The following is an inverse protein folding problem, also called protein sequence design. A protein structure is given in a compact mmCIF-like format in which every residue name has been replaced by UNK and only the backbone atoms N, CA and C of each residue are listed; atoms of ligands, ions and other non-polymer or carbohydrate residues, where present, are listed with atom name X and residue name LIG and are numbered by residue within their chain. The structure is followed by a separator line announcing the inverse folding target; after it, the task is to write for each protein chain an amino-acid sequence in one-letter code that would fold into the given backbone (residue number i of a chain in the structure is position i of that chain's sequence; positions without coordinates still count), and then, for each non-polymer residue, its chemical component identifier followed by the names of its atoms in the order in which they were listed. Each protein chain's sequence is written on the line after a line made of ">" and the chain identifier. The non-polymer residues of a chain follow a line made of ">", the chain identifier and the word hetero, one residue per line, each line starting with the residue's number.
data_IF_454840249701
#
_entry.id   IF_454840249701
#
_cell.length_a   1.000
_cell.length_b   1.000
_cell.length_c   1.000
_cell.angle_alpha   90.00
_cell.angle_beta   90.00
_cell.angle_gamma   90.00
#
_symmetry.space_group_name_H-M   'P 1'
#
loop_
_entity.id
_entity.type
_entity.pdbx_description
1 polymer ?
#
# COMPACT_ATOMS: atom_id res chain seq x y z
N UNK A 1 -57.16 23.70 -32.77
CA UNK A 1 -56.78 24.48 -31.08
C UNK A 1 -55.45 24.00 -30.82
N UNK A 2 -54.75 25.05 -30.97
CA UNK A 2 -53.00 24.75 -30.52
C UNK A 2 -52.77 24.88 -29.36
N UNK A 3 -52.12 23.85 -28.33
CA UNK A 3 -52.04 24.03 -26.80
C UNK A 3 -50.91 24.62 -26.59
N UNK A 4 -50.48 25.66 -26.50
CA UNK A 4 -48.68 26.38 -26.20
C UNK A 4 -49.00 25.96 -24.84
N UNK A 5 -47.90 24.79 -24.54
CA UNK A 5 -47.08 24.18 -23.61
C UNK A 5 -46.52 25.56 -22.72
N UNK A 6 -46.48 26.20 -21.60
CA UNK A 6 -45.86 26.62 -21.33
C UNK A 6 -44.78 26.56 -20.96
N UNK A 7 -43.58 26.48 -21.39
CA UNK A 7 -42.23 26.03 -20.77
C UNK A 7 -42.40 26.80 -19.58
N UNK A 8 -42.24 25.94 -18.20
CA UNK A 8 -42.05 26.55 -17.17
C UNK A 8 -40.47 25.94 -16.57
N UNK A 9 -39.71 27.71 -16.81
CA UNK A 9 -38.54 27.36 -16.61
C UNK A 9 -37.60 27.75 -15.17
N UNK A 10 -36.71 26.69 -14.48
CA UNK A 10 -36.66 26.94 -13.16
C UNK A 10 -36.01 28.43 -12.76
N UNK A 11 -36.82 28.90 -11.88
CA UNK A 11 -35.95 30.17 -11.70
C UNK A 11 -34.75 30.38 -11.10
N UNK A 12 -34.25 31.83 -11.43
CA UNK A 12 -32.84 32.34 -10.71
C UNK A 12 -32.67 31.49 -9.30
N UNK A 13 -33.49 31.98 -8.80
CA UNK A 13 -33.67 31.37 -7.18
C UNK A 13 -33.38 29.75 -6.95
N UNK A 14 -34.52 29.10 -7.57
CA UNK A 14 -34.28 28.02 -7.88
C UNK A 14 -32.72 27.08 -8.53
N UNK A 15 -32.41 27.74 -9.17
CA UNK A 15 -30.98 27.16 -9.58
C UNK A 15 -29.59 27.09 -8.35
N UNK A 16 -29.92 28.67 -7.86
CA UNK A 16 -29.41 29.15 -6.66
C UNK A 16 -29.18 27.77 -5.28
N UNK A 17 -30.85 27.48 -5.36
CA UNK A 17 -30.81 26.81 -4.11
C UNK A 17 -30.14 25.14 -4.39
N UNK A 18 -30.33 25.28 -5.82
CA UNK A 18 -29.41 23.39 -6.20
C UNK A 18 -28.20 23.53 -6.07
N UNK A 19 -27.73 24.86 -6.79
CA UNK A 19 -26.30 25.05 -6.11
C UNK A 19 -25.95 25.18 -4.76
N UNK A 20 -26.08 25.81 -3.76
CA UNK A 20 -26.08 25.99 -2.59
C UNK A 20 -26.14 24.39 -2.16
N UNK A 21 -27.40 23.59 -2.37
CA UNK A 21 -27.43 22.53 -1.74
C UNK A 21 -26.27 21.31 -2.34
N UNK A 22 -25.76 21.39 -3.47
CA UNK A 22 -24.78 20.60 -4.17
C UNK A 22 -23.11 21.55 -3.68
N UNK A 23 -23.27 22.52 -3.32
CA UNK A 23 -21.93 23.27 -2.56
C UNK A 23 -21.38 22.62 -1.41
N UNK A 24 -22.79 22.10 -0.70
CA UNK A 24 -22.80 21.57 0.71
C UNK A 24 -21.95 20.04 0.65
N UNK A 25 -22.77 19.33 -0.11
CA UNK A 25 -22.67 17.88 -0.44
C UNK A 25 -21.17 17.90 -0.71
N UNK A 26 -20.57 18.38 -1.89
CA UNK A 26 -19.28 18.55 -2.02
C UNK A 26 -18.74 19.53 -1.27
N UNK A 27 -18.84 19.98 0.00
CA UNK A 27 -17.72 20.34 0.99
C UNK A 27 -17.45 19.45 1.83
N UNK A 28 -18.46 18.09 2.09
CA UNK A 28 -18.47 17.15 3.14
C UNK A 28 -18.11 15.54 2.23
N UNK A 29 -18.26 15.64 1.41
CA UNK A 29 -17.83 14.36 0.49
C UNK A 29 -16.31 14.27 -0.38
N UNK A 30 -16.03 15.41 -0.49
CA UNK A 30 -14.39 15.66 -0.95
C UNK A 30 -13.19 14.96 -0.05
N UNK A 31 -13.26 15.51 1.40
CA UNK A 31 -12.19 15.08 2.32
C UNK A 31 -12.76 13.53 2.35
N UNK A 32 -13.88 13.19 2.50
CA UNK A 32 -14.15 11.68 3.15
C UNK A 32 -13.23 10.60 1.76
N UNK A 33 -13.66 11.05 0.68
CA UNK A 33 -13.19 10.55 -0.05
C UNK A 33 -11.45 10.71 -0.10
N UNK A 34 -10.97 11.31 -0.24
CA UNK A 34 -9.61 11.91 -0.14
C UNK A 34 -9.11 11.10 0.78
N UNK A 35 -9.51 10.99 2.07
CA UNK A 35 -9.20 9.81 2.96
C UNK A 35 -8.98 9.08 3.06
N UNK A 36 -10.57 8.58 2.63
CA UNK A 36 -10.28 6.84 1.79
C UNK A 36 -9.57 6.38 0.78
N UNK A 37 -9.04 6.87 -0.12
CA UNK A 37 -8.29 7.16 -1.25
C UNK A 37 -6.49 6.63 -0.48
N UNK A 38 -6.39 7.73 0.51
CA UNK A 38 -4.96 7.52 1.07
C UNK A 38 -4.90 6.32 2.08
N UNK A 39 -6.39 6.09 2.79
CA UNK A 39 -6.19 4.59 3.69
C UNK A 39 -5.98 3.06 1.91
N UNK A 40 -6.99 3.17 1.44
CA UNK A 40 -6.67 2.38 0.06
C UNK A 40 -5.38 2.36 -0.28
N UNK A 41 -4.77 3.21 -0.91
CA UNK A 41 -3.06 3.22 -1.54
C UNK A 41 -2.42 2.60 -0.53
N UNK A 42 -2.65 3.02 0.88
CA UNK A 42 -1.82 2.85 2.19
C UNK A 42 -1.66 1.11 2.33
N UNK A 43 -3.04 0.39 2.47
CA UNK A 43 -3.20 -1.15 2.65
C UNK A 43 -2.32 -1.50 1.44
N UNK A 44 -2.85 -1.06 0.23
CA UNK A 44 -2.22 -1.71 -1.19
C UNK A 44 -0.64 -1.27 -1.09
N UNK A 45 0.16 -0.26 -0.89
CA UNK A 45 1.51 -0.41 -0.42
C UNK A 45 2.05 -1.72 0.62
N UNK A 46 1.53 -1.73 1.45
CA UNK A 46 1.20 -3.13 2.47
C UNK A 46 1.52 -4.35 1.63
N UNK A 47 0.51 -4.46 1.07
CA UNK A 47 -0.02 -5.86 0.47
C UNK A 47 1.08 -6.11 -0.70
N UNK A 48 1.16 -4.82 -1.60
CA UNK A 48 2.67 -5.07 -2.77
C UNK A 48 4.13 -5.10 -1.96
N UNK A 49 4.23 -4.48 -0.74
CA UNK A 49 5.54 -4.93 -0.15
C UNK A 49 5.85 -6.22 0.17
N UNK A 50 4.45 -6.81 0.66
CA UNK A 50 4.37 -8.29 1.32
C UNK A 50 4.28 -9.50 -0.40
N UNK A 51 4.20 -9.06 -1.20
CA UNK A 51 4.04 -9.56 -2.36
C UNK A 51 5.22 -9.51 -2.93
N UNK A 52 6.01 -8.88 -2.55
CA UNK A 52 7.46 -8.42 -3.21
C UNK A 52 8.06 -9.60 -2.37
N UNK A 53 8.10 -9.59 -0.92
CA UNK A 53 8.69 -10.51 -0.18
C UNK A 53 9.11 -11.93 -0.80
N UNK A 54 7.23 -12.37 -0.69
CA UNK A 54 7.22 -13.67 -1.47
C UNK A 54 7.48 -13.83 -2.62
N UNK A 55 7.57 -12.59 -3.48
CA UNK A 55 8.65 -12.88 -4.61
C UNK A 55 9.96 -12.90 -4.56
N UNK A 56 10.24 -12.72 -3.84
CA UNK A 56 12.08 -12.35 -3.79
C UNK A 56 12.08 -14.19 -3.03
N UNK A 57 11.62 -14.83 -2.15
CA UNK A 57 11.38 -16.78 -1.67
C UNK A 57 11.15 -16.92 -3.20
N UNK A 58 10.10 -16.90 -3.88
CA UNK A 58 10.18 -17.26 -5.11
C UNK A 58 10.72 -17.28 -5.84
N UNK A 59 11.83 -16.29 -6.51
CA UNK A 59 13.29 -16.00 -7.28
C UNK A 59 14.47 -17.00 -6.22
N UNK A 60 14.63 -16.92 -5.34
CA UNK A 60 16.10 -17.79 -4.58
C UNK A 60 15.81 -19.45 -5.06
N UNK A 61 14.11 -19.36 -5.17
CA UNK A 61 13.81 -21.03 -5.47
C UNK A 61 13.52 -21.17 -6.87
N UNK A 62 12.89 -20.33 -7.75
CA UNK A 62 13.34 -20.79 -8.96
C UNK A 62 14.72 -20.32 -9.88
N UNK A 63 15.39 -19.67 -9.40
CA UNK A 63 16.61 -19.18 -9.87
C UNK A 63 17.96 -20.10 -9.18
N UNK A 64 16.97 -20.81 -8.40
CA UNK A 64 18.48 -21.48 -7.30
C UNK A 64 19.88 -20.95 -7.22
N UNK A 65 19.35 -19.55 -6.69
CA UNK A 65 20.49 -18.63 -6.26
C UNK A 65 20.00 -17.66 -4.93
N UNK A 66 20.49 -17.57 -3.94
CA UNK A 66 20.32 -16.51 -2.94
C UNK A 66 19.31 -15.31 -3.57
N UNK A 67 18.50 -14.94 -2.27
CA UNK A 67 17.98 -13.16 -2.85
C UNK A 67 17.69 -12.60 -1.63
N UNK A 68 19.07 -11.26 -1.81
CA UNK A 68 18.60 -10.15 -0.68
C UNK A 68 17.92 -9.29 -1.25
N UNK A 69 16.66 -9.19 -0.38
CA UNK A 69 15.58 -7.91 -0.06
C UNK A 69 16.47 -6.92 1.08
N UNK A 70 16.75 -5.86 1.19
CA UNK A 70 17.28 -4.84 1.45
C UNK A 70 15.89 -3.86 1.62
N UNK A 71 15.46 -3.71 3.25
CA UNK A 71 14.44 -2.94 3.76
C UNK A 71 14.53 -1.81 4.68
N UNK A 72 14.48 -0.76 4.41
CA UNK A 72 14.10 0.33 5.13
C UNK A 72 12.96 0.81 5.51
N UNK A 73 12.72 2.02 5.98
CA UNK A 73 11.78 3.11 6.69
C UNK A 73 10.74 2.77 5.94
N UNK A 74 10.88 3.58 4.92
CA UNK A 74 9.98 4.03 3.54
C UNK A 74 10.37 3.58 2.42
N UNK A 75 11.01 2.88 2.36
CA UNK A 75 11.47 1.83 0.47
C UNK A 75 12.16 0.34 1.15
N UNK A 76 12.38 -0.26 0.17
CA UNK A 76 12.74 -1.39 -0.29
C UNK A 76 13.52 -1.78 -1.37
N UNK A 77 14.57 -2.64 -1.96
CA UNK A 77 14.74 -2.97 -2.63
C UNK A 77 14.93 -4.11 -2.96
N UNK A 78 14.72 -5.20 -3.95
CA UNK A 78 14.94 -6.24 -4.64
C UNK A 78 16.37 -6.33 -6.10
N UNK A 79 16.93 -7.32 -6.38
CA UNK A 79 17.64 -7.69 -7.14
C UNK A 79 16.43 -7.57 -8.20
N UNK A 80 17.19 -7.20 -9.72
CA UNK A 80 16.26 -6.72 -10.60
C UNK A 80 16.05 -8.55 -11.39
N UNK A 81 15.11 -8.80 -11.36
CA UNK A 81 14.37 -10.23 -11.43
C UNK A 81 14.31 -10.06 -12.87
N UNK A 82 14.04 -9.12 -13.91
CA UNK A 82 14.28 -9.37 -15.23
C UNK A 82 15.98 -9.50 -15.55
N UNK A 83 16.66 -9.54 -15.29
CA UNK A 83 17.96 -9.73 -15.76
C UNK A 83 18.04 -11.40 -15.40
N UNK A 84 19.40 -11.66 -16.26
CA UNK A 84 19.48 -13.62 -16.49
C UNK A 84 20.01 -13.69 -15.07
N UNK A 85 20.94 -12.97 -14.64
CA UNK A 85 21.70 -13.54 -13.32
C UNK A 85 21.30 -12.73 -12.07
N UNK A 86 20.63 -13.52 -11.27
CA UNK A 86 20.30 -12.73 -9.77
C UNK A 86 21.63 -12.20 -8.91
N UNK A 87 22.54 -12.90 -8.66
CA UNK A 87 23.98 -12.68 -8.23
C UNK A 87 24.20 -11.61 -8.82
N UNK A 88 24.25 -10.71 -9.94
CA UNK A 88 25.00 -9.91 -10.85
C UNK A 88 23.67 -8.89 -10.77
N UNK A 89 22.39 -9.36 -10.91
CA UNK A 89 21.54 -7.46 -11.32
C UNK A 89 22.00 -6.69 -10.33
N UNK A 90 21.44 -5.13 -11.06
CA UNK A 90 21.21 -4.29 -10.09
C UNK A 90 19.81 -4.22 -9.29
N UNK A 91 20.07 -3.39 -8.22
CA UNK A 91 18.84 -3.04 -7.43
C UNK A 91 17.81 -2.53 -8.24
N UNK A 92 16.35 -3.33 -7.92
CA UNK A 92 14.88 -2.16 -8.40
C UNK A 92 14.60 -1.89 -6.85
N UNK A 93 14.55 -0.52 -6.77
CA UNK A 93 14.00 0.19 -5.94
C UNK A 93 12.33 0.35 -5.87
N UNK A 94 11.52 0.18 -4.59
CA UNK A 94 10.22 0.68 -4.50
C UNK A 94 9.91 1.58 -3.30
N UNK A 95 9.35 2.26 -3.12
CA UNK A 95 9.20 3.11 -1.94
C UNK A 95 7.54 3.03 -1.55
N UNK A 96 7.60 2.74 -0.52
CA UNK A 96 6.21 3.02 0.49
C UNK A 96 5.57 3.77 0.15
N UNK A 97 4.15 3.75 0.42
CA UNK A 97 2.99 5.39 0.45
C UNK A 97 3.50 5.97 1.26
N UNK A 98 3.12 7.17 1.06
CA UNK A 98 3.69 8.12 2.37
C UNK A 98 3.16 8.05 3.67
N UNK A 99 1.82 7.02 3.76
CA UNK A 99 0.99 6.47 4.98
C UNK A 99 1.71 5.97 5.72
N UNK A 100 2.76 5.05 5.53
CA UNK A 100 3.18 3.82 5.78
C UNK A 100 4.38 4.06 5.52
N UNK A 101 4.97 3.58 6.90
CA UNK A 101 6.70 3.35 7.44
C UNK A 101 6.96 2.13 8.11
N UNK A 102 7.97 1.42 7.99
CA UNK A 102 8.72 0.03 8.50
C UNK A 102 8.91 0.56 9.91
N UNK A 103 8.50 0.31 11.42
CA UNK A 103 9.00 0.99 12.44
C UNK A 103 9.42 -0.38 13.03
N UNK A 104 9.76 -1.28 12.66
CA UNK A 104 10.64 -2.83 12.93
C UNK A 104 10.97 -3.49 11.93
N UNK A 105 11.70 -4.21 12.28
CA UNK A 105 12.49 -5.47 11.35
C UNK A 105 12.93 -5.18 9.37
N UNK A 106 13.95 -3.41 9.64
CA UNK A 106 14.65 -3.13 8.89
C UNK A 106 16.01 -3.79 8.96
N UNK A 107 16.71 -3.78 7.52
CA UNK A 107 18.08 -4.35 7.09
C UNK A 107 17.91 -5.16 5.83
N UNK A 108 18.64 -6.18 5.49
CA UNK A 108 18.77 -7.20 4.92
C UNK A 108 18.20 -8.49 4.98
N UNK A 109 16.85 -9.12 4.37
CA UNK A 109 16.75 -10.39 4.57
C UNK A 109 16.86 -10.89 3.30
N UNK A 110 18.18 -12.54 3.72
CA UNK A 110 18.43 -13.00 3.12
C UNK A 110 17.39 -14.69 2.22
N UNK A 111 16.74 -14.64 1.49
CA UNK A 111 16.00 -15.86 0.69
C UNK A 111 17.00 -17.12 0.51
N UNK A 112 16.91 -17.84 0.71
CA UNK A 112 17.84 -19.45 0.02
C UNK A 112 17.19 -20.15 -0.83
N UNK A 113 18.37 -20.97 -1.69
CA UNK A 113 17.05 -21.65 -2.83
C UNK A 113 16.20 -22.55 -2.39
N UNK A 114 16.29 -22.76 -0.71
CA UNK A 114 15.14 -23.52 -0.43
C UNK A 114 14.08 -22.74 0.19
N UNK A 115 13.96 -21.29 -0.16
CA UNK A 115 12.85 -20.75 0.01
C UNK A 115 13.07 -20.68 1.71
N UNK A 116 13.80 -20.91 2.39
CA UNK A 116 14.16 -20.48 4.04
C UNK A 116 15.20 -19.07 4.01
N UNK A 117 14.63 -18.80 5.21
CA UNK A 117 15.62 -17.32 5.57
C UNK A 117 17.14 -17.88 6.46
N UNK A 118 18.00 -17.27 5.75
CA UNK A 118 19.26 -17.55 6.21
C UNK A 118 19.93 -16.04 7.46
N UNK A 119 19.44 -14.78 6.99
CA UNK A 119 19.41 -13.79 7.68
C UNK A 119 18.40 -13.10 7.92
N UNK A 120 18.29 -11.73 8.33
CA UNK A 120 17.64 -10.92 9.16
C UNK A 120 15.88 -10.97 9.77
N UNK A 121 15.13 -10.07 9.64
CA UNK A 121 14.10 -10.02 10.72
C UNK A 121 13.03 -11.09 10.54
N UNK A 122 13.02 -12.08 11.31
CA UNK A 122 11.66 -12.71 11.32
C UNK A 122 10.72 -12.08 11.68
N UNK A 123 9.99 -11.05 11.90
CA UNK A 123 9.50 -10.38 12.73
C UNK A 123 9.41 -8.90 12.11
N UNK A 124 8.28 -7.82 11.55
CA UNK A 124 8.78 -6.81 10.55
C UNK A 124 7.15 -5.97 11.10
N UNK A 125 7.43 -4.83 11.45
CA UNK A 125 5.87 -4.15 11.49
C UNK A 125 5.82 -2.95 10.97
N UNK A 126 4.87 -2.68 10.41
CA UNK A 126 4.75 -1.63 9.57
C UNK A 126 3.43 -0.97 10.36
N UNK A 127 3.53 0.83 10.20
CA UNK A 127 2.41 1.53 10.87
C UNK A 127 1.94 2.13 9.72
N UNK A 128 0.56 2.24 9.79
CA UNK A 128 -0.17 3.25 8.93
C UNK A 128 -0.43 4.49 9.49
N UNK A 129 0.07 5.70 9.09
CA UNK A 129 0.16 6.95 9.70
C UNK A 129 -0.56 7.87 8.85
N UNK A 130 -2.00 7.92 9.30
CA UNK A 130 -2.99 9.05 8.43
C UNK A 130 -3.07 10.43 9.00
N UNK A 131 -3.24 11.63 9.08
CA UNK A 131 -2.90 13.34 9.45
C UNK A 131 -2.11 13.28 10.87
N UNK A 132 -1.69 12.31 10.83
CA UNK A 132 -0.47 12.23 12.09
C UNK A 132 -0.94 11.20 13.00
N UNK A 133 -2.17 10.76 13.11
CA UNK A 133 -2.34 9.65 13.79
C UNK A 133 -2.02 7.57 12.83
N UNK A 134 -1.35 6.97 14.60
CA UNK A 134 -1.23 6.30 13.38
C UNK A 134 -2.52 5.18 13.60
N UNK A 135 -3.25 4.54 12.72
CA UNK A 135 -4.76 4.29 12.15
C UNK A 135 -5.03 2.50 11.94
N UNK A 136 -3.88 2.57 11.65
CA UNK A 136 -3.43 0.63 11.44
C UNK A 136 -2.05 -0.02 11.81
N UNK A 137 -1.97 -1.20 12.20
CA UNK A 137 -0.74 -1.82 12.29
C UNK A 137 -1.07 -3.05 11.58
N UNK A 138 0.26 -3.61 10.93
CA UNK A 138 0.98 -4.52 10.32
C UNK A 138 1.57 -5.26 11.13
N UNK A 139 1.51 -6.79 11.74
CA UNK A 139 2.33 -7.36 11.82
C UNK A 139 2.81 -8.47 10.88
N UNK A 140 3.88 -8.15 10.30
CA UNK A 140 4.74 -9.46 9.42
C UNK A 140 5.31 -10.52 10.14
N UNK A 141 5.61 -11.50 10.35
CA UNK A 141 5.77 -12.54 10.77
C UNK A 141 5.84 -13.40 9.42
N UNK A 142 7.72 -13.92 9.59
CA UNK A 142 8.45 -14.89 8.38
C UNK A 142 8.82 -16.24 9.84
N UNK A 143 8.67 -17.43 9.26
CA UNK A 143 8.94 -18.05 9.47
C UNK A 143 10.41 -18.92 9.42
N UNK A 144 10.85 -19.76 10.07
CA UNK A 144 12.22 -20.12 9.45
C UNK A 144 12.15 -20.69 8.30
N UNK A 145 11.33 -21.64 7.97
CA UNK A 145 10.71 -22.57 6.57
C UNK A 145 10.40 -21.47 5.62
N UNK A 146 10.43 -19.89 5.68
CA UNK A 146 10.09 -18.78 4.97
C UNK A 146 8.54 -18.56 4.61
N UNK A 147 7.83 -19.46 5.35
CA UNK A 147 6.59 -18.52 5.10
C UNK A 147 5.98 -17.63 6.00
N UNK A 148 5.51 -16.66 4.90
CA UNK A 148 4.86 -15.62 5.33
C UNK A 148 3.59 -15.36 6.06
N UNK A 149 3.64 -14.64 7.20
CA UNK A 149 2.36 -14.80 7.53
C UNK A 149 2.23 -13.20 7.89
N UNK A 150 1.02 -12.18 7.49
CA UNK A 150 0.45 -10.86 7.85
C UNK A 150 -0.59 -10.96 8.77
N UNK A 151 -0.17 -10.45 9.37
CA UNK A 151 -1.54 -9.82 10.87
C UNK A 151 -1.98 -7.91 10.78
N UNK A 152 -3.08 -8.05 10.65
CA UNK A 152 -3.91 -6.89 10.34
C UNK A 152 -4.85 -6.43 11.86
N UNK A 153 -3.90 -5.28 12.44
CA UNK A 153 -4.42 -4.91 13.92
C UNK A 153 -4.85 -3.26 13.49
N UNK A 154 -6.45 -3.15 13.66
CA UNK A 154 -6.66 -1.72 13.61
C UNK A 154 -6.31 -0.64 14.71
N UNK A 155 -6.20 0.23 14.40
CA UNK A 155 -5.99 0.92 15.90
C UNK A 155 -6.77 1.95 15.82
N UNK A 156 -7.81 2.06 16.67
CA UNK A 156 -8.61 3.05 17.29
C UNK A 156 -8.22 3.99 18.16
N UNK A 157 -8.41 5.11 17.66
CA UNK A 157 -8.10 6.28 19.06
C UNK A 157 -9.22 6.56 19.52
#
# INVERSE_FOLDING_TARGET
>A
MVIHRQQKGYSLVELLLVLAIMGIFLAISIPALAQSMRRYSARAGVNEFVSHMRLARHLAIARHQPVDMTVGAEDYSLPNWSDGDIGTAGLREFSLPRACTIVSGTGTITFRTDGTISTGATTMRLEIALDGEITARYDIAISTAGQITTTYTQVTS
#
